data_IF_673343822865
#
_entry.id   IF_673343822865
#
_cell.length_a   1.000
_cell.length_b   1.000
_cell.length_c   1.000
_cell.angle_alpha   90.00
_cell.angle_beta   90.00
_cell.angle_gamma   90.00
#
_symmetry.space_group_name_H-M   'P 1'
#
loop_
_entity.id
_entity.type
_entity.pdbx_description
1 polymer ?
#
# COMPACT_ATOMS: atom_id res chain seq x y z
N UNK A 1 3.32 5.00 2.43
CA UNK A 1 3.21 5.93 1.39
C UNK A 1 3.79 5.30 0.22
N UNK A 2 2.94 5.89 -0.57
CA UNK A 2 3.27 6.19 -2.34
C UNK A 2 2.29 7.21 -2.38
N UNK A 3 3.15 8.53 -2.48
CA UNK A 3 2.53 9.40 -3.16
C UNK A 3 3.12 10.35 -4.06
N UNK A 4 4.57 10.41 -4.29
CA UNK A 4 5.29 10.90 -5.42
C UNK A 4 4.92 10.86 -7.03
N UNK A 5 3.79 10.00 -7.20
CA UNK A 5 3.20 9.45 -8.58
C UNK A 5 2.79 10.76 -9.04
N UNK A 6 1.88 11.44 -8.44
CA UNK A 6 0.93 12.53 -8.63
C UNK A 6 1.84 13.46 -9.26
N UNK A 7 2.82 13.94 -8.02
CA UNK A 7 4.24 15.11 -8.65
C UNK A 7 5.34 14.49 -9.93
N UNK A 8 5.51 13.27 -9.90
CA UNK A 8 6.32 12.89 -10.78
C UNK A 8 5.62 13.43 -11.96
N UNK A 9 4.12 12.76 -12.21
CA UNK A 9 2.83 13.17 -13.42
C UNK A 9 3.04 14.44 -14.07
N UNK A 10 3.00 15.28 -13.02
CA UNK A 10 2.66 16.81 -13.25
C UNK A 10 3.70 17.52 -14.16
N UNK A 11 5.29 16.99 -13.15
CA UNK A 11 6.45 17.75 -13.86
C UNK A 11 6.75 16.79 -15.45
N UNK A 12 6.44 15.50 -15.56
CA UNK A 12 6.50 14.82 -16.99
C UNK A 12 5.83 15.65 -17.49
N UNK A 13 4.77 16.11 -17.29
CA UNK A 13 3.33 16.77 -18.27
C UNK A 13 4.20 17.75 -18.65
N UNK A 14 4.79 18.76 -17.62
CA UNK A 14 5.79 20.33 -17.74
C UNK A 14 7.01 19.94 -18.40
N UNK A 15 7.21 18.79 -19.11
CA UNK A 15 8.68 18.49 -19.76
C UNK A 15 9.81 18.44 -18.52
N UNK A 16 9.76 18.58 -17.40
CA UNK A 16 10.98 18.80 -16.28
C UNK A 16 11.21 16.86 -16.43
N UNK A 17 12.69 16.74 -16.53
CA UNK A 17 13.14 16.19 -16.08
C UNK A 17 13.15 15.30 -14.69
N UNK A 18 13.22 14.39 -14.43
CA UNK A 18 12.84 13.87 -13.06
C UNK A 18 13.83 12.71 -12.68
N UNK A 19 14.01 12.69 -11.76
CA UNK A 19 15.64 11.64 -11.70
C UNK A 19 14.90 11.01 -9.94
N UNK A 20 14.87 9.78 -9.64
CA UNK A 20 14.05 9.28 -8.46
C UNK A 20 16.01 8.95 -8.19
N UNK A 21 16.07 9.47 -6.96
CA UNK A 21 17.51 9.34 -5.97
C UNK A 21 17.16 8.03 -5.16
N UNK A 22 17.80 6.32 -4.73
CA UNK A 22 17.82 5.72 -4.00
C UNK A 22 17.36 5.92 -2.97
N UNK A 23 16.79 5.73 -2.10
CA UNK A 23 17.00 5.50 -0.59
C UNK A 23 17.86 5.34 0.06
N UNK A 24 18.98 6.38 0.24
CA UNK A 24 19.59 6.48 1.18
C UNK A 24 19.66 5.32 2.61
N UNK A 25 20.64 4.65 2.45
CA UNK A 25 20.75 3.32 3.38
C UNK A 25 20.87 4.52 4.92
N UNK A 26 19.59 3.80 5.66
CA UNK A 26 19.43 4.49 6.62
C UNK A 26 20.53 4.40 7.66
N UNK A 27 20.99 5.99 7.86
CA UNK A 27 22.39 6.14 8.75
C UNK A 27 21.23 6.18 10.20
N UNK A 28 22.61 6.08 11.04
CA UNK A 28 21.43 5.77 12.64
C UNK A 28 21.41 7.56 12.67
N UNK A 29 19.82 7.80 12.79
CA UNK A 29 19.67 9.58 12.84
C UNK A 29 20.86 9.91 13.75
N UNK A 30 21.37 11.34 12.82
CA UNK A 30 22.07 11.99 13.71
C UNK A 30 21.28 12.88 14.97
N UNK A 31 21.64 12.87 15.98
CA UNK A 31 21.04 13.91 16.91
C UNK A 31 21.15 15.66 15.94
N UNK A 32 19.53 15.82 15.58
CA UNK A 32 19.10 16.92 14.88
C UNK A 32 18.38 16.36 13.73
N UNK A 33 16.95 16.62 13.72
CA UNK A 33 15.88 16.41 12.99
C UNK A 33 15.81 16.36 11.95
N UNK A 34 15.09 15.54 11.13
CA UNK A 34 15.01 15.27 9.60
C UNK A 34 14.78 16.96 8.87
N UNK A 35 16.10 16.81 8.24
CA UNK A 35 16.29 18.59 7.63
C UNK A 35 16.29 18.27 6.09
N UNK A 36 14.54 18.24 5.18
CA UNK A 36 14.38 17.97 3.83
C UNK A 36 15.53 19.34 3.39
N UNK A 37 16.24 19.84 3.28
CA UNK A 37 16.67 21.06 2.59
C UNK A 37 18.11 20.09 2.42
N UNK A 38 18.49 19.72 3.31
CA UNK A 38 20.17 18.71 3.95
C UNK A 38 19.67 17.51 3.09
N UNK A 39 18.62 16.94 3.02
CA UNK A 39 18.38 15.79 2.33
C UNK A 39 18.22 15.99 0.92
N UNK A 40 17.96 16.96 0.60
CA UNK A 40 17.64 17.72 -1.37
C UNK A 40 19.05 17.84 -1.87
N UNK A 41 19.60 18.76 -0.99
CA UNK A 41 21.26 18.53 -1.72
C UNK A 41 22.39 17.42 -1.74
N UNK A 42 22.10 16.50 -0.71
CA UNK A 42 22.80 15.33 -0.78
C UNK A 42 21.94 14.69 -2.34
N UNK A 43 20.56 14.42 -1.72
CA UNK A 43 20.28 13.64 -3.41
C UNK A 43 20.75 14.22 -4.05
N UNK A 44 20.80 15.78 -4.75
CA UNK A 44 21.53 16.21 -6.05
C UNK A 44 22.63 15.56 -6.24
N UNK A 45 23.62 15.64 -5.26
CA UNK A 45 25.20 15.38 -5.01
C UNK A 45 25.00 13.89 -5.55
N UNK A 46 24.24 13.13 -4.77
CA UNK A 46 24.50 11.62 -5.05
C UNK A 46 23.78 11.19 -6.75
N UNK A 47 23.09 11.97 -7.27
CA UNK A 47 22.50 11.94 -8.75
C UNK A 47 23.22 12.50 -9.62
N UNK A 48 24.15 13.28 -9.32
CA UNK A 48 25.44 14.04 -10.08
C UNK A 48 26.60 12.94 -10.28
N UNK A 49 27.03 12.54 -9.00
CA UNK A 49 28.31 11.56 -9.42
C UNK A 49 27.41 9.93 -9.31
N UNK A 50 26.36 9.57 -9.91
CA UNK A 50 25.64 8.34 -10.16
C UNK A 50 26.51 8.29 -11.30
N UNK A 51 26.71 7.16 -11.83
CA UNK A 51 27.56 6.55 -13.18
C UNK A 51 25.99 5.98 -14.47
N UNK A 52 24.74 5.95 -13.39
CA UNK A 52 23.54 5.54 -14.12
C UNK A 52 22.49 6.91 -13.40
N UNK A 53 21.41 7.51 -13.74
CA UNK A 53 20.48 8.14 -13.69
C UNK A 53 19.40 6.90 -13.15
N UNK A 54 19.33 6.64 -12.24
CA UNK A 54 17.50 5.83 -11.93
C UNK A 54 16.81 6.82 -12.41
N UNK A 55 16.25 5.90 -13.76
CA UNK A 55 14.24 6.92 -14.29
C UNK A 55 13.61 5.67 -12.53
N UNK A 56 12.81 7.41 -12.57
CA UNK A 56 11.34 7.18 -12.05
C UNK A 56 10.48 5.89 -12.06
N UNK A 57 10.12 5.78 -11.04
CA UNK A 57 9.08 4.21 -11.47
C UNK A 57 8.22 4.43 -12.77
N UNK A 58 8.01 4.29 -13.30
CA UNK A 58 6.97 4.69 -14.51
C UNK A 58 5.75 4.10 -13.98
N UNK A 59 4.72 4.97 -14.40
CA UNK A 59 3.17 4.98 -14.68
C UNK A 59 3.14 3.61 -15.86
N UNK A 60 1.78 3.06 -15.63
CA UNK A 60 1.28 2.43 -17.02
C UNK A 60 0.99 0.83 -16.29
N UNK A 61 1.84 -0.73 -16.65
CA UNK A 61 0.67 -1.73 -15.93
C UNK A 61 1.29 -1.70 -14.86
N UNK A 62 2.80 -1.23 -14.34
CA UNK A 62 2.94 -1.68 -13.11
C UNK A 62 2.34 -1.11 -11.78
N UNK A 63 1.70 0.27 -12.34
CA UNK A 63 0.65 1.00 -11.75
C UNK A 63 -0.63 0.36 -11.42
N UNK A 64 -0.66 0.11 -12.47
CA UNK A 64 -2.39 -0.95 -12.58
C UNK A 64 -2.09 -2.06 -12.21
N UNK A 65 -1.23 -2.95 -11.73
CA UNK A 65 -1.11 -3.77 -11.22
C UNK A 65 -1.03 -3.71 -9.73
N UNK A 66 -0.30 -2.75 -9.29
CA UNK A 66 -0.37 -1.94 -7.77
C UNK A 66 -1.81 -1.66 -7.41
N UNK A 67 -2.20 -1.15 -8.30
CA UNK A 67 -3.43 -0.55 -7.96
C UNK A 67 -4.52 -2.01 -7.44
N UNK A 68 -4.63 -2.98 -8.90
CA UNK A 68 -5.19 -4.18 -8.73
C UNK A 68 -4.63 -5.19 -7.35
N UNK A 69 -3.65 -5.31 -6.74
CA UNK A 69 -3.05 -5.86 -5.65
C UNK A 69 -3.38 -5.09 -4.43
N UNK A 70 -3.18 -3.70 -4.04
CA UNK A 70 -3.94 -3.36 -3.31
C UNK A 70 -5.14 -3.26 -3.11
N UNK A 71 -6.44 -3.10 -4.14
CA UNK A 71 -7.62 -3.72 -3.89
C UNK A 71 -8.35 -4.93 -3.15
N UNK A 72 -7.29 -5.96 -3.67
CA UNK A 72 -7.22 -7.14 -3.71
C UNK A 72 -6.75 -7.19 -1.99
N UNK A 73 -5.91 -6.95 -1.70
CA UNK A 73 -5.76 -7.40 -0.12
C UNK A 73 -7.07 -5.84 1.08
N UNK A 74 -7.19 -5.05 0.28
CA UNK A 74 -8.02 -4.20 0.81
C UNK A 74 -9.60 -5.34 1.31
N UNK A 75 -10.06 -5.78 -0.01
CA UNK A 75 -10.84 -7.01 0.00
C UNK A 75 -11.25 -8.15 1.06
N UNK A 76 -9.72 -8.51 0.80
CA UNK A 76 -9.34 -9.77 1.64
C UNK A 76 -9.19 -9.44 3.33
N UNK A 77 -9.09 -8.00 3.53
CA UNK A 77 -8.74 -7.25 4.93
C UNK A 77 -10.56 -7.23 5.45
N UNK A 78 -11.27 -6.76 4.58
CA UNK A 78 -12.67 -6.47 4.67
C UNK A 78 -13.29 -7.47 5.44
N UNK A 79 -13.38 -8.71 4.13
CA UNK A 79 -14.14 -9.89 4.26
C UNK A 79 -13.53 -10.66 5.29
N UNK A 80 -12.40 -10.62 6.07
CA UNK A 80 -11.84 -11.44 6.92
C UNK A 80 -12.30 -10.29 8.39
N UNK A 81 -12.22 -9.05 8.62
CA UNK A 81 -13.28 -8.10 8.92
C UNK A 81 -14.59 -8.62 9.27
N UNK A 82 -15.18 -8.53 8.32
CA UNK A 82 -16.70 -8.71 8.42
C UNK A 82 -16.89 -10.43 8.91
N UNK A 83 -16.12 -11.07 8.52
CA UNK A 83 -16.49 -12.92 8.62
C UNK A 83 -16.36 -12.56 10.52
N UNK A 84 -15.25 -11.50 10.96
CA UNK A 84 -14.81 -11.85 12.42
C UNK A 84 -16.37 -10.80 13.33
N UNK A 85 -16.21 -9.46 13.08
CA UNK A 85 -17.86 -9.58 13.09
C UNK A 85 -18.97 -10.53 13.19
N UNK A 86 -19.41 -11.26 12.10
CA UNK A 86 -20.23 -11.65 11.94
C UNK A 86 -20.37 -12.97 13.02
N UNK A 87 -19.18 -13.49 13.16
CA UNK A 87 -18.96 -14.39 14.21
C UNK A 87 -19.20 -13.72 15.91
N UNK A 88 -18.36 -12.61 15.76
CA UNK A 88 -18.73 -11.68 17.39
C UNK A 88 -20.11 -11.46 17.27
N UNK A 89 -20.82 -11.09 16.54
CA UNK A 89 -22.49 -10.81 16.83
C UNK A 89 -22.98 -12.15 17.35
N UNK A 90 -22.84 -13.86 16.17
CA UNK A 90 -23.25 -14.41 16.72
C UNK A 90 -23.14 -15.08 18.16
N UNK A 91 -22.09 -15.05 18.38
CA UNK A 91 -22.01 -15.24 20.23
C UNK A 91 -22.35 -14.61 20.62
N UNK A 92 -22.50 -13.43 20.56
CA UNK A 92 -22.91 -12.29 21.54
C UNK A 92 -24.88 -12.21 21.60
N UNK A 93 -25.36 -13.02 20.51
CA UNK A 93 -26.70 -12.71 19.68
C UNK A 93 -27.75 -13.31 21.43
N UNK A 94 -28.61 -13.05 21.50
CA UNK A 94 -29.41 -13.28 22.20
C UNK A 94 -29.97 -15.11 21.84
N UNK A 95 -30.39 -15.52 22.67
CA UNK A 95 -30.25 -17.61 22.35
C UNK A 95 -31.51 -17.52 21.00
N UNK A 96 -32.65 -16.51 21.41
CA UNK A 96 -33.64 -17.00 20.05
C UNK A 96 -33.13 -16.76 18.59
N UNK A 97 -32.04 -15.55 18.71
CA UNK A 97 -31.47 -15.51 17.12
C UNK A 97 -30.19 -16.56 16.57
N UNK A 98 -29.48 -16.76 18.30
CA UNK A 98 -28.75 -17.81 17.98
C UNK A 98 -29.81 -19.40 17.26
N UNK A 99 -30.68 -19.94 17.90
CA UNK A 99 -31.24 -21.07 17.23
C UNK A 99 -31.87 -20.89 15.69
N UNK A 100 -31.97 -19.48 15.02
CA UNK A 100 -32.31 -19.12 14.43
C UNK A 100 -31.31 -19.76 12.81
N UNK A 101 -29.81 -19.24 13.41
CA UNK A 101 -28.74 -19.72 12.60
C UNK A 101 -27.97 -21.07 12.73
N UNK A 102 -28.51 -21.94 13.57
CA UNK A 102 -28.66 -23.30 13.99
C UNK A 102 -29.07 -23.74 12.64
N UNK A 103 -30.34 -23.51 12.77
CA UNK A 103 -31.37 -24.69 11.72
C UNK A 103 -30.98 -24.12 10.68
N UNK A 104 -29.70 -23.03 10.25
CA UNK A 104 -30.18 -22.79 8.50
C UNK A 104 -28.62 -23.58 8.34
N UNK A 105 -28.50 -24.41 7.48
CA UNK A 105 -26.90 -25.48 7.04
C UNK A 105 -26.09 -24.33 6.30
N UNK A 106 -24.86 -24.59 7.32
CA UNK A 106 -23.92 -23.33 6.17
C UNK A 106 -23.84 -24.21 4.58
N UNK A 107 -23.49 -23.11 3.94
CA UNK A 107 -23.13 -23.46 2.51
C UNK A 107 -22.21 -24.67 2.77
N UNK A 108 -21.34 -25.32 1.85
CA UNK A 108 -20.89 -26.38 1.62
C UNK A 108 -19.35 -25.32 1.42
N UNK A 109 -17.98 -25.40 1.91
CA UNK A 109 -16.82 -24.79 1.25
C UNK A 109 -16.51 -24.87 0.03
N UNK A 110 -15.90 -23.97 -0.29
CA UNK A 110 -15.50 -24.23 -1.97
C UNK A 110 -14.13 -25.01 -1.84
N UNK A 111 -14.47 -26.29 -2.23
CA UNK A 111 -13.33 -27.30 -2.45
C UNK A 111 -14.17 -28.77 -1.97
N UNK A 112 -15.32 -28.82 -1.27
CA UNK A 112 -16.07 -29.98 -1.04
C UNK A 112 -16.24 -30.95 -2.03
N UNK A 113 -15.49 -31.00 -3.06
CA UNK A 113 -16.44 -31.35 -4.08
C UNK A 113 -15.46 -32.71 -4.54
#
# INVERSE_FOLDING_TARGET
>A
MPSSTGLLRTLHRARHPVIETGRPRRASRRPGGKSDPADARQAAQHALAAPRLAQPRADGAREALRILLMARSQANATRTATVNLLKVLLVTAPDDLRQTFEACPLPPKPGDV
#
